data_IF_260772782346
#
_entry.id   IF_260772782346
#
_cell.length_a   1.000
_cell.length_b   1.000
_cell.length_c   1.000
_cell.angle_alpha   90.00
_cell.angle_beta   90.00
_cell.angle_gamma   90.00
#
_symmetry.space_group_name_H-M   'P 1'
#
loop_
_entity.id
_entity.type
_entity.pdbx_description
1 polymer ?
#
# COMPACT_ATOMS: atom_id res chain seq x y z
N UNK A 1 -21.20 -4.79 2.76
CA UNK A 1 -21.01 -4.73 1.48
C UNK A 1 -20.64 -6.30 1.01
N UNK A 2 -21.10 -6.93 0.01
CA UNK A 2 -21.13 -8.16 -0.67
C UNK A 2 -20.36 -7.89 -1.94
N UNK A 3 -19.31 -7.96 -1.96
CA UNK A 3 -18.05 -7.87 -3.28
C UNK A 3 -17.95 -9.07 -3.95
N UNK A 4 -18.34 -10.28 -3.47
CA UNK A 4 -17.95 -11.37 -4.23
C UNK A 4 -19.57 -11.59 -4.40
N UNK A 5 -19.80 -12.45 -5.58
CA UNK A 5 -21.00 -13.64 -5.99
C UNK A 5 -20.09 -14.90 -6.19
N UNK A 6 -20.87 -15.82 -5.57
CA UNK A 6 -20.58 -16.99 -5.38
C UNK A 6 -19.10 -17.71 -4.34
N UNK A 7 -18.51 -18.27 -4.51
CA UNK A 7 -17.20 -18.41 -3.46
C UNK A 7 -15.72 -17.63 -3.60
N UNK A 8 -15.70 -16.90 -5.23
CA UNK A 8 -14.33 -16.36 -5.47
C UNK A 8 -14.32 -16.12 -6.39
N UNK A 9 -15.67 -15.65 -7.21
CA UNK A 9 -16.05 -14.11 -7.92
C UNK A 9 -16.32 -13.30 -7.49
N UNK A 10 -15.38 -12.16 -7.84
CA UNK A 10 -15.90 -10.42 -7.72
C UNK A 10 -17.32 -10.61 -8.51
N UNK A 11 -17.91 -9.32 -7.74
CA UNK A 11 -19.27 -9.05 -8.08
C UNK A 11 -18.78 -7.71 -9.44
N UNK A 12 -19.70 -8.04 -10.32
CA UNK A 12 -19.57 -7.14 -11.56
C UNK A 12 -19.50 -5.98 -11.35
N UNK A 13 -19.67 -5.44 -10.05
CA UNK A 13 -19.97 -3.74 -9.73
C UNK A 13 -18.68 -3.84 -8.81
N UNK A 14 -17.60 -4.53 -8.70
CA UNK A 14 -16.08 -4.51 -7.60
C UNK A 14 -15.09 -4.49 -8.49
N UNK A 15 -14.60 -3.26 -8.47
CA UNK A 15 -13.34 -3.06 -9.43
C UNK A 15 -12.43 -3.06 -8.17
N UNK A 16 -11.53 -4.24 -7.72
CA UNK A 16 -10.04 -4.63 -7.23
C UNK A 16 -8.90 -4.23 -8.07
N UNK A 17 -7.92 -2.90 -7.10
CA UNK A 17 -6.73 -2.47 -7.27
C UNK A 17 -5.98 -3.43 -6.38
N UNK A 18 -5.09 -3.96 -6.69
CA UNK A 18 -3.57 -4.54 -6.12
C UNK A 18 -2.44 -3.82 -6.38
N UNK A 19 -1.34 -4.00 -5.08
CA UNK A 19 0.03 -3.36 -5.62
C UNK A 19 0.40 -4.65 -6.46
N UNK A 20 1.05 -3.98 -7.35
CA UNK A 20 1.44 -4.78 -8.58
C UNK A 20 2.90 -4.79 -8.65
N UNK A 21 3.70 -3.49 -8.25
CA UNK A 21 4.66 -3.45 -8.80
C UNK A 21 5.36 -1.92 -7.55
N UNK A 22 6.35 -2.36 -7.03
CA UNK A 22 7.23 -1.35 -6.73
C UNK A 22 7.63 -0.32 -7.45
N UNK A 23 6.85 0.31 -8.05
CA UNK A 23 7.61 1.95 -9.04
C UNK A 23 8.58 2.48 -8.53
N UNK A 24 8.59 3.24 -7.87
CA UNK A 24 9.50 3.80 -7.32
C UNK A 24 9.41 3.60 -5.75
N UNK A 25 11.05 3.98 -4.90
CA UNK A 25 11.09 3.97 -3.79
C UNK A 25 12.18 4.83 -3.28
N UNK A 26 12.19 5.89 -2.29
CA UNK A 26 12.56 6.65 -1.38
C UNK A 26 12.58 6.57 -0.42
N UNK A 27 14.01 6.88 0.05
CA UNK A 27 14.48 6.52 1.38
C UNK A 27 13.96 8.26 2.27
N UNK A 28 13.25 7.78 3.46
CA UNK A 28 12.36 8.95 4.33
C UNK A 28 13.35 8.84 5.72
N UNK A 29 13.20 9.63 6.75
CA UNK A 29 13.52 9.01 8.34
C UNK A 29 13.12 8.39 8.64
N UNK A 30 14.12 7.42 8.96
CA UNK A 30 13.95 5.98 9.79
C UNK A 30 13.34 5.24 8.92
N UNK A 31 13.28 5.03 7.52
CA UNK A 31 12.60 4.28 6.41
C UNK A 31 12.63 4.57 5.49
N UNK A 32 11.89 3.91 4.38
CA UNK A 32 11.63 4.31 3.06
C UNK A 32 10.19 4.05 2.97
N UNK A 33 10.06 5.10 1.68
CA UNK A 33 8.42 5.28 0.88
C UNK A 33 8.25 4.22 0.05
N UNK A 34 7.47 4.19 -0.69
CA UNK A 34 7.18 3.70 -1.64
C UNK A 34 5.75 3.42 -2.64
N UNK A 35 5.91 3.88 -3.45
CA UNK A 35 5.12 4.15 -4.58
C UNK A 35 4.52 2.62 -5.47
N UNK A 36 3.42 2.06 -4.87
CA UNK A 36 3.50 0.62 -5.86
C UNK A 36 2.04 1.11 -6.89
N UNK A 37 2.32 0.57 -7.88
CA UNK A 37 1.92 0.47 -9.04
C UNK A 37 0.26 -0.25 -8.83
N UNK A 38 -0.84 -0.01 -9.44
CA UNK A 38 -1.80 -1.06 -9.16
C UNK A 38 -1.30 -2.22 -11.15
N UNK A 39 -1.11 -1.64 -12.22
CA UNK A 39 -0.50 -2.48 -12.99
C UNK A 39 1.15 -2.70 -13.14
N UNK A 40 1.64 -3.47 -13.87
CA UNK A 40 2.93 -2.98 -14.27
C UNK A 40 3.33 -1.88 -15.16
N UNK A 41 4.37 -1.07 -14.97
CA UNK A 41 4.61 -0.14 -15.70
C UNK A 41 6.10 -0.52 -17.11
N UNK A 42 5.11 -0.78 -18.23
CA UNK A 42 6.54 -0.86 -19.04
C UNK A 42 7.05 0.57 -20.07
N UNK A 43 6.14 1.48 -20.19
CA UNK A 43 6.95 2.64 -20.86
C UNK A 43 6.33 3.76 -20.20
N UNK A 44 6.12 4.83 -20.43
CA UNK A 44 6.44 6.02 -19.42
C UNK A 44 4.62 6.75 -20.05
N UNK A 45 4.24 5.82 -20.98
CA UNK A 45 2.72 6.16 -21.37
C UNK A 45 1.64 5.81 -20.75
N UNK A 46 2.18 4.53 -19.87
CA UNK A 46 1.37 3.88 -19.11
C UNK A 46 1.00 4.51 -17.94
N UNK A 47 1.87 5.15 -17.63
CA UNK A 47 1.94 6.30 -15.68
C UNK A 47 0.68 7.04 -16.15
N UNK A 48 -0.47 7.08 -16.83
CA UNK A 48 -1.36 8.21 -17.26
C UNK A 48 -2.78 7.47 -16.55
N UNK A 49 -3.11 8.12 -15.50
CA UNK A 49 -4.54 7.78 -14.75
C UNK A 49 -4.41 6.37 -14.02
N UNK A 50 -3.57 6.09 -13.61
CA UNK A 50 -2.89 4.69 -13.01
C UNK A 50 -3.00 5.20 -11.50
N UNK A 51 -3.71 4.55 -10.88
CA UNK A 51 -3.94 4.37 -9.06
C UNK A 51 -2.86 3.75 -9.25
N UNK A 52 -2.22 4.63 -7.91
CA UNK A 52 -0.97 4.16 -7.20
C UNK A 52 -1.33 3.96 -5.30
N UNK A 53 -0.53 3.09 -4.74
CA UNK A 53 -1.16 2.76 -3.41
C UNK A 53 0.64 2.71 -2.92
N UNK A 54 0.31 4.12 -2.23
CA UNK A 54 2.14 4.45 -1.25
C UNK A 54 1.75 3.60 0.29
N UNK A 55 2.79 2.97 0.20
CA UNK A 55 2.89 2.23 1.13
C UNK A 55 4.70 2.51 2.04
N UNK A 56 4.67 3.01 3.27
CA UNK A 56 5.69 3.86 4.10
C UNK A 56 5.99 2.10 5.05
N UNK A 57 7.47 2.00 5.17
CA UNK A 57 8.25 1.38 6.26
C UNK A 57 8.92 2.33 7.18
N UNK A 58 8.61 1.99 8.79
CA UNK A 58 9.51 2.88 8.81
C UNK A 58 9.90 2.24 10.70
N UNK A 59 11.55 2.39 10.90
CA UNK A 59 11.51 1.88 12.10
C UNK A 59 10.78 3.18 13.49
N UNK A 60 10.80 2.42 14.46
CA UNK A 60 10.38 2.98 15.42
C UNK A 60 11.29 2.83 16.99
N UNK A 61 11.86 1.48 16.72
CA UNK A 61 12.64 1.26 17.25
C UNK A 61 13.83 0.02 16.96
N UNK A 62 15.01 -0.64 17.22
CA UNK A 62 15.90 -1.68 16.82
C UNK A 62 14.86 -3.16 16.22
N UNK A 63 13.66 -3.27 16.81
CA UNK A 63 12.80 -4.19 17.05
C UNK A 63 11.62 -3.90 16.16
N UNK A 64 11.17 -2.68 15.70
CA UNK A 64 9.98 -2.48 15.59
C UNK A 64 9.65 -1.69 14.26
N UNK A 65 9.77 -2.02 13.20
CA UNK A 65 8.94 -1.32 11.94
C UNK A 65 7.33 -1.63 11.80
N UNK A 66 7.06 -0.43 11.83
CA UNK A 66 5.10 -0.17 11.59
C UNK A 66 5.72 -0.08 10.06
N UNK A 67 4.12 -0.54 9.31
CA UNK A 67 3.99 -0.52 8.38
C UNK A 67 2.42 0.44 7.95
N UNK A 68 2.66 1.32 6.96
CA UNK A 68 1.19 2.29 6.95
C UNK A 68 1.14 1.87 5.41
N UNK A 69 -0.04 1.99 4.78
CA UNK A 69 -0.59 2.33 3.46
C UNK A 69 -1.60 2.31 2.87
N UNK A 70 -1.45 3.53 1.92
CA UNK A 70 -2.95 4.52 1.14
C UNK A 70 -2.84 4.26 0.31
N UNK A 71 -3.83 4.70 -0.60
CA UNK A 71 -3.87 4.44 -1.78
C UNK A 71 -4.49 6.01 -2.58
N UNK A 72 -5.31 6.82 -1.41
CA UNK A 72 -5.46 8.13 -1.34
C UNK A 72 -5.75 8.51 -0.49
N UNK A 73 -4.41 10.24 -0.11
CA UNK A 73 -4.66 10.86 0.62
C UNK A 73 -5.46 12.01 0.52
N UNK A 74 -6.79 12.21 1.57
CA UNK A 74 -7.94 12.99 1.74
C UNK A 74 -7.44 14.40 2.75
N UNK A 75 -8.04 15.29 2.12
CA UNK A 75 -7.34 16.77 2.64
C UNK A 75 -7.76 16.77 4.40
N UNK A 76 -9.17 15.87 4.59
CA UNK A 76 -9.89 16.00 5.78
C UNK A 76 -9.72 14.35 6.33
N UNK A 77 -8.50 14.24 6.77
CA UNK A 77 -8.93 12.82 7.36
C UNK A 77 -9.33 12.69 8.63
N UNK A 78 -10.43 12.65 9.03
CA UNK A 78 -11.25 12.35 10.37
C UNK A 78 -11.39 11.08 10.57
N UNK A 79 -10.16 10.72 10.34
CA UNK A 79 -9.95 9.11 11.52
C UNK A 79 -9.78 9.49 12.92
N UNK A 80 -10.25 8.60 14.01
CA UNK A 80 -9.96 9.04 15.57
C UNK A 80 -8.69 8.88 15.51
N UNK A 81 -8.49 10.32 16.31
CA UNK A 81 -6.62 10.58 16.76
C UNK A 81 -6.43 9.80 18.00
N UNK A 82 -5.52 8.58 17.77
CA UNK A 82 -4.75 7.81 19.07
C UNK A 82 -3.44 8.90 19.12
N UNK A 83 -3.32 8.61 20.75
CA UNK A 83 -2.10 9.36 21.17
C UNK A 83 -0.99 8.18 20.52
N UNK A 84 -0.55 8.31 19.54
CA UNK A 84 0.99 7.74 19.12
C UNK A 84 2.42 8.23 19.71
N UNK A 85 2.87 7.61 20.45
CA UNK A 85 4.33 7.82 20.76
C UNK A 85 4.85 8.13 19.32
N UNK A 86 5.34 8.44 18.80
CA UNK A 86 5.84 8.37 17.09
C UNK A 86 7.27 8.98 17.68
N UNK A 87 8.23 7.82 17.89
CA UNK A 87 9.44 7.75 17.97
C UNK A 87 9.76 6.88 16.63
N UNK A 88 10.72 8.28 15.97
CA UNK A 88 11.46 7.46 14.65
C UNK A 88 12.93 7.28 14.99
N UNK A 89 13.21 5.76 14.94
CA UNK A 89 14.46 5.38 14.80
C UNK A 89 15.10 5.82 13.85
N UNK A 90 16.57 6.32 13.89
CA UNK A 90 17.34 7.16 12.53
C UNK A 90 17.84 5.59 12.53
N UNK A 91 18.81 5.35 13.46
CA UNK A 91 19.99 4.46 13.05
C UNK A 91 19.83 3.04 12.27
N UNK A 92 19.21 3.40 11.32
CA UNK A 92 19.11 2.31 10.05
C UNK A 92 19.43 2.37 8.82
N UNK A 93 19.37 0.81 8.30
CA UNK A 93 20.36 1.08 6.63
C UNK A 93 19.29 1.21 5.49
N UNK A 94 18.79 2.11 4.48
CA UNK A 94 18.18 1.74 3.56
C UNK A 94 19.05 1.76 2.59
N UNK A 95 18.88 0.56 1.88
CA UNK A 95 19.65 -0.19 0.68
C UNK A 95 18.71 -0.62 -0.46
N UNK A 96 18.60 0.26 -2.10
CA UNK A 96 17.74 0.54 -3.04
C UNK A 96 18.37 -0.22 -4.08
N UNK A 97 18.31 -1.23 -4.75
CA UNK A 97 18.81 -1.14 -5.78
C UNK A 97 17.90 -1.68 -6.61
N UNK A 98 17.79 -2.22 -8.04
CA UNK A 98 17.19 -2.73 -9.13
C UNK A 98 16.30 -3.94 -9.00
N UNK A 99 16.49 -4.77 -8.07
CA UNK A 99 15.86 -6.06 -7.55
C UNK A 99 15.14 -5.60 -6.29
N UNK A 100 15.46 -5.28 -5.36
CA UNK A 100 14.84 -4.95 -4.17
C UNK A 100 15.50 -3.62 -3.53
N UNK A 101 14.31 -3.17 -2.42
CA UNK A 101 15.01 -2.16 -1.74
C UNK A 101 14.61 -3.15 -0.12
N UNK A 102 15.55 -2.69 0.47
CA UNK A 102 15.93 -3.14 2.24
C UNK A 102 15.76 -2.58 3.13
N UNK A 103 15.20 -2.18 4.08
CA UNK A 103 15.12 -1.30 5.43
C UNK A 103 15.66 -2.11 6.32
N UNK A 104 17.23 -1.90 7.03
CA UNK A 104 17.56 -2.79 8.21
C UNK A 104 17.54 -1.95 9.51
N UNK A 105 17.48 -2.62 10.74
CA UNK A 105 17.82 -1.85 11.82
C UNK A 105 18.68 -2.67 12.59
N UNK A 106 19.75 -3.52 12.05
CA UNK A 106 20.21 -4.13 12.52
C UNK A 106 19.98 -4.94 13.45
N UNK A 107 18.19 -5.29 13.68
CA UNK A 107 17.82 -6.79 14.89
C UNK A 107 16.55 -6.88 13.55
N UNK A 108 16.01 -6.03 12.84
CA UNK A 108 14.99 -6.44 11.87
C UNK A 108 15.25 -6.14 10.90
N UNK A 109 14.59 -7.05 9.77
CA UNK A 109 14.50 -5.97 8.31
C UNK A 109 13.24 -6.18 7.52
N UNK A 110 13.45 -5.49 6.83
CA UNK A 110 11.92 -5.27 5.38
C UNK A 110 12.36 -5.17 4.21
N UNK A 111 12.19 -6.49 3.43
CA UNK A 111 12.98 -6.48 2.29
C UNK A 111 11.77 -6.34 1.23
N UNK A 112 11.55 -5.63 0.31
CA UNK A 112 10.52 -5.17 -0.74
C UNK A 112 10.90 -5.63 -2.06
N UNK A 113 10.48 -6.07 -2.68
CA UNK A 113 10.79 -6.63 -4.32
C UNK A 113 10.25 -5.92 -5.02
N UNK A 114 11.15 -5.32 -5.61
CA UNK A 114 11.07 -4.02 -6.90
C UNK A 114 10.96 -5.16 -8.28
N UNK A 115 11.44 -5.84 -8.51
CA UNK A 115 11.79 -6.80 -9.82
C UNK A 115 10.51 -8.02 -9.57
N UNK A 116 9.59 -7.63 -10.85
CA UNK A 116 8.51 -8.61 -10.51
C UNK A 116 7.40 -8.07 -9.74
N UNK A 117 6.39 -9.05 -9.51
CA UNK A 117 5.28 -8.60 -8.20
C UNK A 117 5.50 -7.80 -7.11
N UNK A 118 5.00 -7.28 -6.79
CA UNK A 118 5.31 -6.85 -5.25
C UNK A 118 4.65 -7.45 -4.32
N UNK A 119 5.86 -7.94 -3.65
CA UNK A 119 5.79 -8.17 -2.55
C UNK A 119 6.92 -7.63 -1.62
N UNK A 120 6.42 -8.44 -0.14
CA UNK A 120 7.42 -7.77 1.22
C UNK A 120 7.81 -8.97 2.13
N UNK A 121 8.88 -9.04 2.76
CA UNK A 121 8.81 -9.92 3.82
C UNK A 121 9.63 -9.10 4.52
N UNK A 122 9.43 -9.53 5.98
CA UNK A 122 9.93 -9.38 7.56
C UNK A 122 10.84 -10.49 8.03
N UNK A 123 12.10 -9.96 8.58
CA UNK A 123 13.57 -10.72 8.95
C UNK A 123 13.84 -10.59 9.87
N UNK A 124 14.37 -11.37 11.14
CA UNK A 124 14.90 -11.54 12.42
C UNK A 124 15.88 -12.75 12.25
N UNK A 125 17.43 -12.90 12.90
CA UNK A 125 18.34 -13.39 12.34
C UNK A 125 18.24 -14.54 11.07
N UNK A 126 18.46 -13.63 10.17
CA UNK A 126 18.05 -14.50 8.90
C UNK A 126 17.55 -15.26 8.50
N UNK A 127 16.13 -15.17 9.33
CA UNK A 127 14.60 -16.62 9.21
C UNK A 127 14.09 -14.92 9.02
N UNK A 128 12.86 -15.68 7.54
CA UNK A 128 11.42 -14.91 7.33
C UNK A 128 10.75 -14.79 8.30
N UNK A 129 9.88 -14.23 9.48
CA UNK A 129 8.72 -13.64 10.04
C UNK A 129 7.91 -13.80 9.92
N UNK A 130 7.19 -13.23 8.58
CA UNK A 130 6.24 -12.58 8.09
C UNK A 130 6.34 -12.20 6.67
N UNK A 131 5.59 -11.70 6.11
CA UNK A 131 5.48 -10.98 4.63
C UNK A 131 3.64 -11.30 3.82
N UNK A 132 4.40 -10.68 2.88
CA UNK A 132 2.69 -10.91 1.63
C UNK A 132 3.38 -10.54 0.24
N UNK A 133 2.87 -11.39 -0.41
CA UNK A 133 3.28 -11.20 -1.86
C UNK A 133 1.96 -11.18 -2.59
N UNK A 134 2.25 -11.62 -3.61
CA UNK A 134 0.57 -11.74 -5.27
C UNK A 134 -0.54 -11.20 -4.58
N UNK A 135 -1.29 -10.08 -4.94
CA UNK A 135 -2.63 -9.22 -4.53
C UNK A 135 -2.31 -9.29 -3.05
N UNK A 136 -1.59 -8.83 -2.62
CA UNK A 136 -1.56 -8.21 -1.23
C UNK A 136 -1.90 -6.71 -1.59
N UNK A 137 -1.96 -5.59 -0.54
CA UNK A 137 -2.35 -4.39 -0.43
C UNK A 137 -3.54 -4.27 -1.63
N UNK A 138 -4.88 -4.22 -1.32
CA UNK A 138 -6.02 -3.67 -2.49
C UNK A 138 -7.00 -3.37 -1.56
N UNK A 139 -7.54 -2.47 -2.67
CA UNK A 139 -8.97 -1.85 -2.19
C UNK A 139 -9.55 -2.18 -3.28
N UNK A 140 -11.15 -1.95 -3.06
CA UNK A 140 -11.75 -2.41 -3.91
C UNK A 140 -12.97 -0.83 -4.27
N UNK A 141 -13.04 -0.93 -5.37
CA UNK A 141 -14.11 0.50 -5.62
C UNK A 141 -15.60 -0.06 -5.89
N UNK A 142 -16.42 0.34 -5.77
CA UNK A 142 -17.56 -0.14 -5.74
C UNK A 142 -18.75 0.56 -6.82
N UNK A 143 -18.61 -0.14 -7.93
CA UNK A 143 -19.57 1.15 -9.26
C UNK A 143 -20.51 0.97 -8.49
N UNK A 144 -21.69 2.23 -8.15
CA UNK A 144 -22.86 1.79 -7.78
C UNK A 144 -23.44 2.33 -9.45
N UNK A 145 -24.58 1.93 -9.83
CA UNK A 145 -25.58 2.06 -11.10
C UNK A 145 -26.02 3.61 -10.28
N UNK A 146 -26.27 4.68 -11.04
CA UNK A 146 -27.08 5.58 -10.58
C UNK A 146 -28.14 5.14 -10.82
N UNK A 147 -29.16 5.36 -9.58
CA UNK A 147 -30.52 5.23 -10.03
C UNK A 147 -30.55 6.75 -10.44
N UNK A 148 -31.37 6.73 -11.45
CA UNK A 148 -31.83 7.43 -12.18
C UNK A 148 -33.32 8.83 -11.99
N UNK A 149 -33.34 8.17 -10.44
CA UNK A 149 -34.74 9.07 -9.94
C UNK A 149 -33.43 9.91 -8.58
N UNK A 150 -32.39 9.62 -7.93
CA UNK A 150 -31.87 10.57 -7.18
C UNK A 150 -31.24 11.35 -7.70
N UNK A 151 -30.75 13.06 -7.41
CA UNK A 151 -30.36 13.57 -7.84
C UNK A 151 -28.76 13.09 -7.26
N UNK A 152 -27.89 13.31 -7.99
CA UNK A 152 -26.70 12.80 -8.27
C UNK A 152 -25.77 13.41 -6.50
N UNK A 153 -25.80 12.09 -6.06
CA UNK A 153 -24.89 12.11 -4.66
C UNK A 153 -23.17 12.93 -5.02
N UNK A 154 -23.28 13.66 -3.89
CA UNK A 154 -22.18 15.05 -4.36
C UNK A 154 -20.94 14.11 -3.95
N UNK A 155 -20.07 13.98 -4.97
CA UNK A 155 -18.80 12.89 -5.54
C UNK A 155 -18.04 12.97 -4.52
N UNK A 156 -18.08 13.87 -3.43
CA UNK A 156 -16.87 13.70 -2.51
C UNK A 156 -17.53 12.42 -1.19
N UNK A 157 -19.07 11.93 -1.52
CA UNK A 157 -19.65 11.19 -0.25
C UNK A 157 -19.61 9.64 -1.22
N UNK A 158 -19.42 9.68 -2.30
CA UNK A 158 -18.85 8.19 -2.84
C UNK A 158 -18.04 7.85 -3.24
N UNK A 159 -16.43 8.22 -3.01
CA UNK A 159 -15.55 7.62 -3.17
C UNK A 159 -15.16 7.12 -1.71
N UNK A 160 -15.29 7.16 -0.94
CA UNK A 160 -14.32 7.02 0.17
C UNK A 160 -15.11 6.40 1.32
N UNK A 161 -15.57 4.39 1.07
CA UNK A 161 -15.80 4.58 2.45
C UNK A 161 -14.91 3.59 2.71
N UNK A 162 -14.24 3.92 4.20
CA UNK A 162 -13.31 2.73 4.56
C UNK A 162 -13.74 1.55 4.98
N UNK A 163 -12.85 0.61 4.82
CA UNK A 163 -14.02 -1.10 5.15
C UNK A 163 -13.30 -1.52 6.06
#
# INVERSE_FOLDING_TARGET
MKFTEGYWLPSEKANASHAMQAYEVEQIPGGMRILATTRPIEHRGMTLNLPTITVEFVAHTPDTISMEAWHYEAYDNKVPSFDKTESVYEDVTVTINDDEAVLDTGSVLVRVQRKGVFAYTFEADGKGLTGSGFRNLSYIRWDRKQSTMLPAPNYMTEKYQPY
#
